data_IF_640245657025
#
_entry.id   IF_640245657025
#
_cell.length_a   1.000
_cell.length_b   1.000
_cell.length_c   1.000
_cell.angle_alpha   90.00
_cell.angle_beta   90.00
_cell.angle_gamma   90.00
#
_symmetry.space_group_name_H-M   'P 1'
#
loop_
_entity.id
_entity.type
_entity.pdbx_description
1 polymer ?
#
# COMPACT_ATOMS: atom_id res chain seq x y z
N UNK A 1 13.38 6.94 18.70
CA UNK A 1 11.89 6.98 17.98
C UNK A 1 11.23 5.64 17.20
N UNK A 2 10.29 5.86 18.19
CA UNK A 2 9.63 3.94 18.07
C UNK A 2 8.01 4.68 16.62
N UNK A 3 8.08 4.62 16.16
CA UNK A 3 6.88 4.54 14.86
C UNK A 3 6.29 3.33 13.85
N UNK A 4 5.05 3.56 14.26
CA UNK A 4 4.49 1.91 13.20
C UNK A 4 3.67 2.51 12.12
N UNK A 5 3.88 2.16 10.66
CA UNK A 5 3.04 2.21 9.80
C UNK A 5 2.49 1.34 9.32
N UNK A 6 0.90 0.60 9.34
CA UNK A 6 0.38 -0.81 8.92
C UNK A 6 -0.54 -0.18 7.40
N UNK A 7 -0.25 -0.95 6.91
CA UNK A 7 -0.88 -1.24 5.55
C UNK A 7 -2.59 -2.41 5.11
N UNK A 8 -3.24 -2.18 5.82
CA UNK A 8 -4.48 -3.26 5.89
C UNK A 8 -5.10 -3.11 4.01
N UNK A 9 -3.98 -4.03 2.92
CA UNK A 9 -4.79 -3.91 2.20
C UNK A 9 -5.86 -4.95 1.41
N UNK A 10 -5.81 -6.56 2.69
CA UNK A 10 -6.55 -6.84 2.45
C UNK A 10 -8.04 -6.66 3.07
N UNK A 11 -8.09 -6.01 3.93
CA UNK A 11 -9.29 -5.55 4.65
C UNK A 11 -10.39 -5.05 3.58
N UNK A 12 -9.64 -3.30 2.81
CA UNK A 12 -10.35 -2.88 2.14
C UNK A 12 -10.91 -3.26 1.22
N UNK A 13 -10.24 -3.99 0.01
CA UNK A 13 -10.36 -4.26 -1.27
C UNK A 13 -11.76 -5.60 -1.19
N UNK A 14 -11.40 -6.12 -0.15
CA UNK A 14 -12.65 -7.84 -0.29
C UNK A 14 -13.31 -7.19 0.15
N UNK A 15 -14.07 -5.82 1.67
CA UNK A 15 -15.19 -5.26 1.28
C UNK A 15 -16.09 -4.76 0.27
N UNK A 16 -15.30 -3.97 -0.48
CA UNK A 16 -15.54 -2.99 -1.84
C UNK A 16 -16.36 -3.89 -2.46
N UNK A 17 -15.24 -5.15 -3.04
CA UNK A 17 -16.07 -5.82 -4.54
C UNK A 17 -17.14 -7.08 -3.63
N UNK A 18 -16.42 -7.50 -2.57
CA UNK A 18 -17.86 -8.29 -1.58
C UNK A 18 -19.69 -7.84 -1.70
N UNK A 19 -19.01 -6.65 -1.37
CA UNK A 19 -20.40 -6.19 -1.13
C UNK A 19 -21.40 -5.42 -2.35
N UNK A 20 -20.57 -5.09 -3.20
CA UNK A 20 -20.73 -4.60 -4.88
C UNK A 20 -21.21 -6.28 -5.50
N UNK A 21 -20.64 -6.78 -5.74
CA UNK A 21 -20.97 -7.98 -5.84
C UNK A 21 -22.58 -9.07 -5.11
N UNK A 22 -22.87 -8.91 -3.76
CA UNK A 22 -23.70 -9.41 -3.47
C UNK A 22 -25.20 -8.64 -3.51
N UNK A 23 -24.99 -7.35 -3.98
CA UNK A 23 -25.80 -6.00 -3.70
C UNK A 23 -25.99 -6.54 -5.68
N UNK A 24 -25.55 -6.56 -6.42
CA UNK A 24 -25.73 -6.83 -7.90
C UNK A 24 -26.46 -8.41 -7.67
N UNK A 25 -26.35 -9.73 -6.84
CA UNK A 25 -26.87 -10.76 -6.93
C UNK A 25 -28.18 -10.89 -6.37
N UNK A 26 -27.99 -10.08 -5.58
CA UNK A 26 -29.64 -10.14 -5.03
C UNK A 26 -30.85 -9.51 -5.99
N UNK A 27 -30.12 -8.04 -6.95
CA UNK A 27 -31.00 -7.69 -7.89
C UNK A 27 -31.60 -8.98 -9.09
N UNK A 28 -30.21 -9.48 -9.30
CA UNK A 28 -30.38 -10.62 -10.52
C UNK A 28 -31.45 -11.62 -9.91
N UNK A 29 -31.16 -12.30 -8.67
CA UNK A 29 -32.09 -12.70 -7.96
C UNK A 29 -33.76 -13.00 -7.99
N UNK A 30 -34.06 -11.19 -7.94
CA UNK A 30 -35.40 -11.18 -8.54
C UNK A 30 -35.91 -11.35 -9.94
N UNK A 31 -35.28 -11.66 -10.66
CA UNK A 31 -35.68 -11.86 -12.52
C UNK A 31 -35.23 -13.33 -12.60
N UNK A 32 -34.46 -14.19 -11.77
CA UNK A 32 -33.83 -15.69 -12.15
C UNK A 32 -33.19 -15.95 -10.90
N UNK A 33 -33.49 -16.88 -9.88
CA UNK A 33 -33.31 -17.17 -8.71
C UNK A 33 -31.77 -18.23 -8.53
N UNK A 34 -32.25 -18.80 -10.02
CA UNK A 34 -30.94 -19.67 -10.07
C UNK A 34 -29.39 -19.43 -10.71
N UNK A 35 -29.65 -17.90 -11.25
CA UNK A 35 -28.41 -16.63 -11.96
C UNK A 35 -28.37 -15.79 -10.53
N UNK A 36 -29.58 -15.53 -9.95
CA UNK A 36 -28.63 -14.87 -8.75
C UNK A 36 -28.43 -15.28 -7.70
N UNK A 37 -28.61 -17.10 -7.55
CA UNK A 37 -27.34 -17.54 -6.54
C UNK A 37 -26.30 -17.65 -6.67
N UNK A 38 -25.92 -18.28 -8.02
CA UNK A 38 -24.43 -18.60 -8.62
C UNK A 38 -23.82 -17.33 -8.52
N UNK A 39 -24.20 -16.01 -8.59
CA UNK A 39 -23.24 -14.47 -8.79
C UNK A 39 -22.62 -14.22 -7.17
N UNK A 40 -24.48 -14.65 -6.05
CA UNK A 40 -23.92 -14.02 -4.42
C UNK A 40 -22.49 -15.20 -4.26
N UNK A 41 -22.98 -16.93 -4.75
CA UNK A 41 -21.96 -17.70 -4.63
C UNK A 41 -20.67 -17.40 -4.96
N UNK A 42 -20.58 -17.04 -6.19
CA UNK A 42 -19.19 -16.28 -6.34
C UNK A 42 -18.58 -15.05 -5.46
N UNK A 43 -19.37 -14.23 -5.42
CA UNK A 43 -19.49 -12.94 -4.62
C UNK A 43 -18.66 -13.30 -2.84
N UNK A 44 -19.12 -14.48 -2.53
CA UNK A 44 -18.16 -15.03 -1.29
C UNK A 44 -17.02 -15.31 -1.88
N UNK A 45 -17.04 -16.43 -2.39
CA UNK A 45 -15.86 -17.32 -3.06
C UNK A 45 -14.78 -16.37 -3.15
N UNK A 46 -15.14 -15.35 -4.14
CA UNK A 46 -14.19 -14.00 -4.12
C UNK A 46 -13.75 -13.42 -2.85
N UNK A 47 -14.32 -13.43 -2.10
CA UNK A 47 -14.67 -12.71 -0.46
C UNK A 47 -13.26 -13.29 0.27
N UNK A 48 -13.66 -14.57 0.19
CA UNK A 48 -12.82 -15.71 0.92
C UNK A 48 -11.52 -15.88 0.66
N UNK A 49 -11.24 -15.86 -0.48
CA UNK A 49 -10.13 -15.95 -1.43
C UNK A 49 -9.17 -14.47 -1.21
N UNK A 50 -10.12 -13.57 -1.36
CA UNK A 50 -9.04 -12.38 -1.12
C UNK A 50 -8.50 -11.74 0.14
N UNK A 51 -9.42 -12.40 1.26
CA UNK A 51 -9.79 -12.31 2.50
C UNK A 51 -8.34 -13.52 2.70
N UNK A 52 -8.09 -14.45 2.53
CA UNK A 52 -6.78 -15.36 2.81
C UNK A 52 -5.90 -15.10 2.10
N UNK A 53 -5.46 -14.71 0.99
CA UNK A 53 -4.57 -14.66 0.12
C UNK A 53 -4.03 -12.87 0.32
N UNK A 54 -3.91 -12.20 0.66
CA UNK A 54 -4.33 -10.83 1.13
C UNK A 54 -2.97 -10.05 2.52
N UNK A 55 -2.36 -9.77 1.98
CA UNK A 55 -1.29 -9.36 2.50
C UNK A 55 -1.37 -8.10 3.52
N UNK A 56 -0.78 -8.28 4.82
CA UNK A 56 -1.30 -7.15 5.77
C UNK A 56 0.41 -6.43 6.24
N UNK A 57 0.78 -4.89 5.82
CA UNK A 57 2.25 -4.98 5.85
C UNK A 57 2.16 -3.77 7.03
N UNK A 58 2.86 -3.71 7.63
CA UNK A 58 3.49 -3.14 8.98
C UNK A 58 4.66 -2.59 8.64
N UNK A 59 5.49 -1.26 8.70
CA UNK A 59 6.68 -1.04 8.77
C UNK A 59 6.57 -0.34 10.35
N UNK A 60 7.65 -0.89 10.98
CA UNK A 60 8.57 -0.28 12.62
C UNK A 60 9.23 0.35 12.25
N UNK A 61 9.77 1.71 12.18
CA UNK A 61 11.00 2.63 12.69
C UNK A 61 11.47 2.85 13.98
N UNK A 62 12.32 2.64 14.10
CA UNK A 62 13.06 2.58 15.44
C UNK A 62 14.99 3.38 15.24
N UNK A 63 15.23 3.15 16.18
CA UNK A 63 16.81 4.52 15.71
C UNK A 63 17.70 3.83 15.15
N UNK A 64 17.70 2.25 15.31
CA UNK A 64 18.95 1.89 14.66
C UNK A 64 18.51 1.03 13.32
N UNK A 65 16.88 1.49 12.85
CA UNK A 65 16.58 0.50 11.29
C UNK A 65 15.39 1.15 11.11
N UNK A 66 14.75 0.01 10.66
CA UNK A 66 13.43 -0.36 10.78
C UNK A 66 13.01 -1.96 10.22
N UNK A 67 11.98 -2.14 10.68
CA UNK A 67 11.25 -3.77 10.54
C UNK A 67 10.18 -3.60 9.59
N UNK A 68 9.77 -4.57 8.91
CA UNK A 68 9.14 -5.45 7.76
C UNK A 68 8.17 -6.37 8.07
N UNK A 69 6.83 -6.12 8.78
CA UNK A 69 6.12 -7.07 9.16
C UNK A 69 4.98 -7.35 8.06
N UNK A 70 5.31 -8.73 7.42
CA UNK A 70 4.23 -9.34 6.53
C UNK A 70 3.21 -10.19 6.71
N UNK A 71 2.24 -10.00 7.15
CA UNK A 71 1.13 -10.89 7.83
C UNK A 71 0.20 -11.30 6.58
N UNK A 72 0.17 -12.62 6.12
CA UNK A 72 -0.60 -13.25 5.63
C UNK A 72 -1.51 -14.31 6.52
N UNK A 73 -2.34 -14.53 6.69
CA UNK A 73 -3.76 -15.54 6.86
C UNK A 73 -3.17 -16.96 7.14
N UNK A 74 -2.56 -17.08 5.59
CA UNK A 74 -2.40 -18.35 5.34
C UNK A 74 -0.68 -18.94 5.31
N UNK A 75 -0.06 -17.90 4.66
CA UNK A 75 1.61 -18.11 4.87
C UNK A 75 2.34 -17.52 6.15
N UNK A 76 1.78 -17.17 7.11
CA UNK A 76 1.92 -16.86 8.35
C UNK A 76 2.56 -15.46 8.24
N UNK A 77 3.68 -15.15 9.52
CA UNK A 77 3.98 -13.79 9.13
C UNK A 77 5.39 -13.98 8.98
N UNK A 78 6.17 -13.04 8.28
CA UNK A 78 7.36 -12.52 7.91
C UNK A 78 7.74 -11.11 8.58
N UNK A 79 8.86 -11.36 9.26
CA UNK A 79 9.48 -9.99 9.74
C UNK A 79 10.82 -10.19 9.19
N UNK A 80 11.23 -9.00 8.74
CA UNK A 80 12.55 -8.52 7.88
C UNK A 80 12.92 -7.39 9.04
N UNK A 81 14.00 -7.32 9.45
CA UNK A 81 14.97 -6.18 9.96
C UNK A 81 15.58 -5.75 9.35
N UNK A 82 15.76 -4.57 8.81
CA UNK A 82 16.98 -3.89 7.88
C UNK A 82 17.37 -2.45 8.91
N UNK A 83 18.63 -2.08 8.48
CA UNK A 83 19.48 -0.95 9.36
C UNK A 83 19.23 0.23 8.17
N UNK A 84 19.08 1.09 8.31
CA UNK A 84 19.42 2.54 7.74
C UNK A 84 20.09 2.48 6.57
N UNK A 85 21.52 2.19 7.17
CA UNK A 85 22.66 2.08 6.07
C UNK A 85 22.42 0.78 4.89
N UNK A 86 21.48 0.15 5.13
CA UNK A 86 21.33 -1.43 3.73
C UNK A 86 20.20 -0.49 3.11
N UNK A 87 19.66 0.63 2.94
CA UNK A 87 18.89 1.07 2.42
C UNK A 87 19.43 1.73 0.96
N UNK A 88 19.63 1.42 -0.20
CA UNK A 88 20.31 1.42 -1.49
C UNK A 88 19.22 2.72 -2.53
N UNK A 89 17.95 2.47 -2.28
CA UNK A 89 17.38 3.88 -3.06
C UNK A 89 15.61 3.83 -2.25
N UNK A 90 15.20 4.92 -2.70
CA UNK A 90 13.93 5.37 -2.23
C UNK A 90 13.33 5.81 -3.50
N UNK A 91 11.59 5.26 -3.67
CA UNK A 91 11.20 5.84 -4.86
C UNK A 91 9.71 6.05 -4.53
N UNK A 92 9.34 7.04 -5.10
CA UNK A 92 7.97 7.74 -4.80
C UNK A 92 7.22 8.03 -6.57
N UNK A 93 5.93 7.05 -6.51
CA UNK A 93 5.69 7.39 -7.78
C UNK A 93 4.37 7.41 -7.60
N UNK A 94 3.42 8.11 -8.61
CA UNK A 94 2.02 7.93 -8.68
C UNK A 94 1.18 6.82 -9.67
N UNK A 95 0.44 6.57 -9.73
CA UNK A 95 -0.54 5.62 -10.19
C UNK A 95 -1.64 6.34 -11.29
N UNK A 96 -1.90 6.20 -12.73
CA UNK A 96 -3.32 6.82 -12.40
C UNK A 96 -4.22 5.45 -12.80
N UNK A 97 -5.26 5.26 -12.27
CA UNK A 97 -6.10 4.49 -12.61
C UNK A 97 -7.32 4.80 -13.06
N UNK A 98 -7.51 4.83 -14.41
CA UNK A 98 -8.59 5.53 -15.08
C UNK A 98 -9.80 4.44 -15.47
N UNK A 99 -10.60 4.85 -14.66
CA UNK A 99 -11.96 4.15 -15.01
C UNK A 99 -12.78 4.24 -16.17
N UNK A 100 -13.31 3.84 -16.91
CA UNK A 100 -13.84 3.18 -18.02
C UNK A 100 -14.67 4.51 -18.28
N UNK A 101 -15.80 5.16 -17.19
CA UNK A 101 -16.33 6.13 -17.29
C UNK A 101 -15.54 8.09 -17.30
N UNK A 102 -14.34 7.52 -17.54
CA UNK A 102 -13.58 9.08 -17.26
C UNK A 102 -12.97 9.71 -16.03
N UNK A 103 -13.31 8.77 -15.32
CA UNK A 103 -12.92 9.56 -13.50
C UNK A 103 -11.13 8.64 -13.40
N UNK A 104 -10.63 9.23 -13.31
CA UNK A 104 -8.83 9.14 -13.06
C UNK A 104 -8.98 9.13 -11.41
N UNK A 105 -8.45 8.28 -10.70
CA UNK A 105 -7.86 8.11 -9.65
C UNK A 105 -6.35 8.15 -9.49
N UNK A 106 -5.68 9.15 -8.76
CA UNK A 106 -4.46 9.09 -8.97
C UNK A 106 -3.98 8.24 -7.20
N UNK A 107 -3.30 7.20 -7.70
CA UNK A 107 -2.74 6.40 -5.99
C UNK A 107 -1.41 6.73 -6.09
N UNK A 108 -0.72 7.60 -4.85
CA UNK A 108 0.32 7.39 -4.79
C UNK A 108 1.08 6.14 -3.90
N UNK A 109 2.37 5.29 -4.38
CA UNK A 109 2.86 4.58 -3.94
C UNK A 109 4.18 5.05 -3.46
N UNK A 110 5.12 4.47 -2.21
CA UNK A 110 6.46 4.73 -1.92
C UNK A 110 7.24 3.22 -1.92
N UNK A 111 8.35 3.44 -2.53
CA UNK A 111 9.09 1.70 -2.45
C UNK A 111 10.35 2.30 -1.70
N UNK A 112 11.09 1.25 -1.29
CA UNK A 112 12.28 0.80 -0.56
C UNK A 112 13.05 0.02 -0.62
N UNK A 113 14.12 -0.18 -1.36
CA UNK A 113 15.12 -0.85 -1.83
C UNK A 113 16.15 -1.25 -1.07
N UNK A 114 16.69 -2.36 -0.45
CA UNK A 114 17.84 -2.70 0.27
C UNK A 114 18.68 -3.37 -1.23
N UNK A 115 20.15 -3.70 -0.19
CA UNK A 115 20.88 -4.77 -0.95
C UNK A 115 20.40 -5.97 -1.54
N UNK A 116 19.60 -6.28 -0.97
CA UNK A 116 18.99 -7.82 -0.88
C UNK A 116 17.66 -7.59 -1.90
N UNK A 117 16.82 -6.01 -2.47
CA UNK A 117 15.61 -6.42 -2.99
C UNK A 117 14.89 -5.49 -2.54
N UNK A 118 13.56 -5.54 -2.50
CA UNK A 118 12.76 -4.76 -2.36
C UNK A 118 12.70 -4.58 -0.70
N UNK A 119 12.28 -3.66 -0.40
CA UNK A 119 12.41 -4.14 1.31
C UNK A 119 10.83 -4.25 1.75
N UNK A 120 9.96 -2.91 0.94
CA UNK A 120 8.71 -2.61 0.69
C UNK A 120 7.93 -1.86 -0.51
N UNK A 121 7.09 -2.26 -1.19
CA UNK A 121 6.59 -1.46 -1.66
C UNK A 121 5.25 -0.74 -0.91
N UNK A 122 4.74 0.26 -0.64
CA UNK A 122 3.27 0.78 -0.14
C UNK A 122 2.51 1.88 -0.89
N UNK A 123 1.40 1.37 -1.11
CA UNK A 123 0.75 2.44 -0.92
C UNK A 123 0.25 3.58 -0.36
N UNK A 124 -0.31 4.74 -0.58
CA UNK A 124 -0.13 5.67 0.47
C UNK A 124 -1.22 5.41 1.85
N UNK A 125 -1.14 5.74 2.28
CA UNK A 125 -1.38 5.65 3.84
C UNK A 125 -1.71 6.62 4.82
N UNK A 126 -2.53 6.46 6.12
CA UNK A 126 -2.55 7.36 7.37
C UNK A 126 -1.26 7.65 7.54
N UNK A 127 -0.49 8.72 7.89
CA UNK A 127 0.78 8.82 8.39
C UNK A 127 2.03 8.92 7.31
N UNK A 128 1.59 8.81 6.15
CA UNK A 128 3.15 8.51 4.46
C UNK A 128 3.86 9.77 4.99
N UNK A 129 3.25 10.78 4.53
CA UNK A 129 3.90 11.66 4.94
C UNK A 129 5.11 11.81 5.84
N UNK A 130 4.65 11.44 7.05
CA UNK A 130 5.63 11.17 8.36
C UNK A 130 6.56 9.88 7.80
N UNK A 131 6.38 8.55 7.27
CA UNK A 131 6.62 7.81 6.79
C UNK A 131 8.12 8.38 5.34
N UNK A 132 7.99 8.86 4.82
CA UNK A 132 8.66 9.47 3.88
C UNK A 132 9.72 10.22 4.18
N UNK A 133 9.02 11.37 5.34
CA UNK A 133 10.52 12.52 5.38
C UNK A 133 11.35 11.46 7.10
N UNK A 134 10.85 10.13 7.80
CA UNK A 134 11.71 9.78 8.49
C UNK A 134 12.70 8.77 7.65
N UNK A 135 12.48 8.46 6.73
CA UNK A 135 13.03 7.83 5.28
C UNK A 135 13.93 9.06 4.81
N UNK A 136 13.68 9.91 4.42
CA UNK A 136 14.70 11.18 4.14
C UNK A 136 16.01 11.74 5.04
N UNK A 137 15.04 11.49 6.49
CA UNK A 137 16.10 12.08 7.77
C UNK A 137 16.98 10.61 8.38
N UNK A 138 16.90 9.74 7.87
CA UNK A 138 17.65 8.18 8.61
C UNK A 138 18.57 7.93 7.14
N UNK A 139 17.94 8.00 6.16
CA UNK A 139 18.97 7.41 4.50
C UNK A 139 19.67 8.50 4.05
N UNK A 140 20.37 9.32 4.99
CA UNK A 140 21.45 11.09 4.33
C UNK A 140 22.38 10.24 3.41
N UNK A 141 23.05 9.15 3.35
CA UNK A 141 23.96 8.33 2.56
C UNK A 141 23.16 8.78 1.06
N UNK A 142 21.97 8.48 1.00
CA UNK A 142 21.43 8.43 -0.30
C UNK A 142 21.12 10.18 -1.15
N UNK A 143 21.82 10.18 -1.98
CA UNK A 143 22.23 11.61 -2.68
C UNK A 143 21.21 12.50 -2.63
N UNK A 144 20.02 11.74 -2.58
CA UNK A 144 18.28 12.82 -2.61
C UNK A 144 17.64 12.58 -1.23
N UNK A 145 16.65 13.34 -1.54
CA UNK A 145 15.77 13.34 -0.72
C UNK A 145 14.33 13.63 -1.80
N UNK A 146 13.01 13.37 -0.75
CA UNK A 146 11.90 13.49 -1.69
C UNK A 146 11.19 14.39 -0.92
N UNK A 147 10.67 15.90 -1.64
CA UNK A 147 10.30 17.37 -1.11
C UNK A 147 8.74 17.06 -1.64
N UNK A 148 8.06 17.25 -0.55
CA UNK A 148 6.54 17.43 -0.94
C UNK A 148 6.54 18.55 -1.63
N UNK A 149 5.84 18.69 -2.53
CA UNK A 149 5.45 20.16 -3.62
C UNK A 149 4.75 21.23 -2.83
N UNK A 150 4.90 21.76 -2.74
CA UNK A 150 4.02 23.01 -2.42
C UNK A 150 3.64 23.74 -3.13
N UNK A 151 1.89 23.57 -2.93
CA UNK A 151 0.70 23.64 -3.54
C UNK A 151 -0.47 23.61 -2.90
N UNK A 152 -1.48 24.38 -2.91
CA UNK A 152 -2.87 23.85 -2.39
C UNK A 152 -3.27 22.68 -3.16
N UNK A 153 -2.98 22.55 -4.32
CA UNK A 153 -3.29 21.46 -5.04
C UNK A 153 -2.70 20.36 -5.29
N UNK A 154 -1.29 20.61 -4.94
CA UNK A 154 0.08 19.34 -5.01
C UNK A 154 -0.12 18.55 -3.79
N UNK A 155 -0.90 17.54 -4.23
CA UNK A 155 -0.78 15.90 -3.34
C UNK A 155 1.31 15.36 -3.43
N UNK A 156 1.87 15.85 -4.76
CA UNK A 156 2.77 14.88 -5.03
C UNK A 156 4.34 14.92 -4.11
N UNK A 157 5.43 14.23 -4.37
CA UNK A 157 6.39 14.87 -4.50
C UNK A 157 7.30 14.83 -5.30
N UNK A 158 8.59 15.97 -4.96
CA UNK A 158 9.69 15.87 -6.38
C UNK A 158 11.07 15.09 -5.77
N UNK A 159 11.34 14.70 -6.37
CA UNK A 159 12.80 13.83 -6.36
C UNK A 159 14.14 15.29 -6.32
N UNK A 160 14.46 15.66 -5.07
CA UNK A 160 15.61 16.49 -4.55
C UNK A 160 17.09 15.75 -4.25
N UNK A 161 18.30 16.50 -5.20
CA UNK A 161 19.30 16.01 -4.57
C UNK A 161 19.68 16.96 -3.61
N UNK A 162 20.80 16.33 -2.60
CA UNK A 162 20.73 16.49 -1.40
C UNK A 162 22.38 17.44 -1.63
N UNK A 163 22.47 18.88 -1.22
CA UNK A 163 23.14 19.84 -1.20
C UNK A 163 24.61 19.28 -0.36
N UNK A 164 25.55 18.62 -0.95
CA UNK A 164 26.57 17.61 -0.74
C UNK A 164 27.74 19.65 -0.24
N UNK A 165 27.15 19.56 1.15
CA UNK A 165 28.28 20.30 1.69
C UNK A 165 29.08 19.63 2.66
#
# INVERSE_FOLDING_TARGET
MHREFSVNTATRGSIIFGSVLAVIGLVVMVYSLLFGALVVGAAVLIFFLMRNFANDTTISCHDQGFSVKVENKRRGTTLSDYKWEDVVSTQYYEKELSDSDGNSTTTSYFTVKTGEGVAFDLQEMRGFADLIDIFNQNTLHIPYYWEKSRGILSSGYSKKQRSIN
#
